data_IF_103843463460
#
_entry.id   IF_103843463460
#
_cell.length_a   1.000
_cell.length_b   1.000
_cell.length_c   1.000
_cell.angle_alpha   90.00
_cell.angle_beta   90.00
_cell.angle_gamma   90.00
#
_symmetry.space_group_name_H-M   'P 1'
#
loop_
_entity.id
_entity.type
_entity.pdbx_description
1 polymer ?
#
# COMPACT_ATOMS: atom_id res chain seq x y z
N UNK A 1 -8.52 -3.16 -24.34
CA UNK A 1 -7.55 -4.20 -23.51
C UNK A 1 -7.68 -3.47 -22.44
N UNK A 2 -8.19 -4.55 -21.12
CA UNK A 2 -8.60 -4.04 -19.99
C UNK A 2 -7.08 -3.24 -19.19
N UNK A 3 -7.78 -2.58 -18.46
CA UNK A 3 -6.58 -1.79 -17.55
C UNK A 3 -6.46 -2.08 -16.44
N UNK A 4 -5.31 -2.05 -15.48
CA UNK A 4 -5.13 -2.28 -14.06
C UNK A 4 -4.20 -0.96 -13.47
N UNK A 5 -4.97 -0.73 -12.42
CA UNK A 5 -4.08 0.38 -11.67
C UNK A 5 -3.95 -0.62 -10.29
N UNK A 6 -2.50 -0.32 -9.80
CA UNK A 6 -1.86 -0.49 -8.29
C UNK A 6 -1.79 0.92 -7.43
N UNK A 7 -2.55 0.82 -6.06
CA UNK A 7 -2.00 2.44 -5.19
C UNK A 7 -2.08 1.80 -4.04
N UNK A 8 -1.05 2.19 -3.49
CA UNK A 8 0.09 1.61 -2.46
C UNK A 8 1.13 2.11 -2.73
N UNK A 9 1.93 1.01 -1.78
CA UNK A 9 3.17 1.49 -1.13
C UNK A 9 4.18 0.23 -1.97
N UNK A 10 5.20 -0.63 -1.25
CA UNK A 10 6.25 -0.73 -1.95
C UNK A 10 5.25 -2.50 -2.08
N UNK A 11 4.47 -2.81 -1.46
CA UNK A 11 4.50 -4.26 -1.72
C UNK A 11 3.55 -4.41 -3.04
N UNK A 12 3.07 -3.49 -3.87
CA UNK A 12 2.12 -3.40 -4.88
C UNK A 12 3.35 -2.61 -6.22
N UNK A 13 4.62 -2.27 -6.09
CA UNK A 13 5.37 -1.67 -6.51
C UNK A 13 6.43 -2.51 -7.43
N UNK A 14 6.34 -3.40 -7.42
CA UNK A 14 7.34 -4.54 -8.14
C UNK A 14 6.93 -4.63 -9.28
N UNK A 15 8.01 -4.96 -10.55
CA UNK A 15 7.60 -4.63 -11.69
C UNK A 15 8.38 -5.64 -12.38
N UNK A 16 9.02 -6.81 -11.62
CA UNK A 16 9.54 -7.78 -12.18
C UNK A 16 8.37 -9.01 -12.58
N UNK A 17 8.52 -9.53 -13.63
CA UNK A 17 7.57 -10.70 -14.15
C UNK A 17 7.05 -11.95 -13.07
N UNK A 18 7.50 -12.07 -12.02
CA UNK A 18 7.76 -12.51 -10.95
C UNK A 18 6.44 -11.68 -9.91
N UNK A 19 6.48 -10.64 -10.58
CA UNK A 19 5.98 -10.18 -8.99
C UNK A 19 4.18 -10.22 -9.32
N UNK A 20 3.61 -9.99 -7.63
CA UNK A 20 1.86 -10.33 -7.90
C UNK A 20 1.28 -9.60 -9.04
N UNK A 21 1.74 -8.16 -8.94
CA UNK A 21 0.99 -7.06 -9.96
C UNK A 21 1.20 -7.72 -11.05
N UNK A 22 1.90 -8.47 -12.18
CA UNK A 22 2.58 -8.64 -13.31
C UNK A 22 1.97 -9.86 -13.38
N UNK A 23 2.09 -10.76 -12.48
CA UNK A 23 1.06 -11.85 -12.38
C UNK A 23 -0.07 -11.31 -12.84
N UNK A 24 -0.76 -11.06 -11.64
CA UNK A 24 -2.54 -10.53 -11.91
C UNK A 24 -2.51 -9.85 -12.99
N UNK A 25 -1.76 -9.13 -13.30
CA UNK A 25 -2.55 -8.19 -14.99
C UNK A 25 -2.21 -9.40 -15.88
N UNK A 26 -1.59 -9.98 -16.00
CA UNK A 26 -1.30 -11.08 -17.33
C UNK A 26 -2.42 -12.03 -17.38
N UNK A 27 -2.59 -12.47 -16.06
CA UNK A 27 -4.40 -13.56 -16.20
C UNK A 27 -5.06 -12.61 -16.16
N UNK A 28 -5.65 -11.30 -16.10
CA UNK A 28 -6.94 -10.60 -16.31
C UNK A 28 -6.42 -9.69 -18.08
N UNK A 29 -5.45 -10.15 -18.49
CA UNK A 29 -4.88 -9.67 -19.85
C UNK A 29 -5.14 -7.79 -19.86
N UNK A 30 -4.80 -7.81 -18.74
CA UNK A 30 -5.13 -6.20 -18.61
C UNK A 30 -3.43 -5.35 -19.06
N UNK A 31 -3.55 -4.49 -19.45
CA UNK A 31 -2.24 -3.25 -18.92
C UNK A 31 -2.06 -2.47 -18.03
N UNK A 32 -0.96 -2.50 -17.34
CA UNK A 32 -0.73 -1.76 -15.87
C UNK A 32 -1.06 -0.28 -16.22
N UNK A 33 -1.32 0.27 -15.82
CA UNK A 33 -1.62 1.84 -16.04
C UNK A 33 -0.99 2.83 -14.83
N UNK A 34 -0.99 2.24 -13.77
CA UNK A 34 -0.89 2.86 -12.62
C UNK A 34 0.12 1.55 -11.44
N UNK A 35 1.58 1.77 -11.06
CA UNK A 35 2.21 1.39 -9.94
C UNK A 35 1.77 1.67 -8.36
N UNK A 36 2.07 1.12 -7.66
CA UNK A 36 2.43 1.56 -5.93
C UNK A 36 3.60 2.03 -5.84
N UNK A 37 3.87 3.45 -5.04
CA UNK A 37 5.34 3.65 -5.36
C UNK A 37 5.87 3.63 -3.42
N UNK A 38 7.21 2.87 -3.41
CA UNK A 38 7.58 2.43 -2.63
C UNK A 38 7.70 3.53 -0.91
N UNK A 39 7.52 2.88 0.11
CA UNK A 39 7.54 3.89 1.29
C UNK A 39 6.58 5.05 0.98
N UNK A 40 5.78 5.51 0.07
CA UNK A 40 4.66 6.00 0.28
C UNK A 40 3.79 6.13 1.51
N UNK A 41 3.01 6.93 1.86
CA UNK A 41 1.74 7.06 2.61
C UNK A 41 0.55 7.21 2.06
N UNK A 42 -0.15 6.98 2.87
CA UNK A 42 -1.73 6.63 2.85
C UNK A 42 -2.07 7.98 1.67
N UNK A 43 -2.00 9.40 2.67
CA UNK A 43 -2.10 10.81 1.41
C UNK A 43 -2.03 10.61 0.15
N UNK A 44 0.05 9.42 -0.78
CA UNK A 44 0.01 9.37 -1.70
C UNK A 44 -0.97 8.53 -2.51
N UNK A 45 -1.20 7.52 -2.00
CA UNK A 45 -2.37 6.63 -2.63
C UNK A 45 -3.82 7.37 -2.81
N UNK A 46 -4.00 7.71 -1.94
CA UNK A 46 -5.68 8.95 -2.10
C UNK A 46 -5.30 10.07 -3.56
N UNK A 47 -4.12 10.63 -3.20
CA UNK A 47 -3.53 12.03 -4.26
C UNK A 47 -3.08 11.30 -5.59
N UNK A 48 -2.55 9.88 -5.43
CA UNK A 48 -2.58 8.98 -7.08
C UNK A 48 -3.62 8.67 -7.10
N UNK A 49 -4.79 7.97 -6.63
CA UNK A 49 -6.06 8.17 -7.42
C UNK A 49 -6.68 9.39 -7.75
N UNK A 50 -7.29 10.38 -6.91
CA UNK A 50 -7.69 11.11 -7.36
C UNK A 50 -7.58 11.47 -8.56
N UNK A 51 -5.72 12.10 -8.61
CA UNK A 51 -5.73 12.43 -9.99
C UNK A 51 -5.93 11.43 -11.11
N UNK A 52 -6.02 10.13 -10.97
CA UNK A 52 -6.31 9.68 -11.93
C UNK A 52 -8.05 9.75 -12.58
N UNK A 53 -8.83 10.00 -11.62
CA UNK A 53 -10.30 10.36 -11.41
C UNK A 53 -10.65 11.18 -11.63
N UNK A 54 -9.30 12.36 -11.63
CA UNK A 54 -9.63 13.94 -12.36
C UNK A 54 -9.56 13.92 -13.65
N UNK A 55 -8.18 13.27 -14.31
CA UNK A 55 -8.36 12.94 -15.94
C UNK A 55 -9.06 11.63 -16.74
N UNK A 56 -9.91 11.09 -15.98
CA UNK A 56 -10.97 10.53 -16.27
C UNK A 56 -10.39 9.13 -16.87
N UNK A 57 -9.42 8.82 -16.37
CA UNK A 57 -8.38 7.81 -16.41
C UNK A 57 -8.86 6.36 -15.48
N UNK A 58 -9.37 6.11 -14.62
CA UNK A 58 -9.91 5.46 -13.88
C UNK A 58 -9.37 3.95 -14.62
N UNK A 59 -8.32 2.89 -14.14
CA UNK A 59 -8.35 2.09 -14.44
C UNK A 59 -9.87 0.91 -14.49
N UNK A 60 -9.83 -0.21 -15.29
CA UNK A 60 -10.96 -1.02 -15.30
C UNK A 60 -10.84 -1.86 -13.76
N UNK A 61 -9.89 -2.10 -13.58
CA UNK A 61 -9.43 -2.91 -12.40
C UNK A 61 -8.18 -1.80 -11.44
N UNK A 62 -8.80 -1.53 -9.92
CA UNK A 62 -8.58 -0.80 -9.20
C UNK A 62 -8.05 -1.32 -7.83
N UNK A 63 -6.66 -1.92 -7.72
CA UNK A 63 -6.22 -2.26 -6.44
C UNK A 63 -5.85 -1.47 -5.51
N UNK A 64 -5.80 -1.67 -4.15
CA UNK A 64 -5.51 -0.73 -2.69
C UNK A 64 -4.93 -1.23 -1.82
N UNK A 65 -3.92 -0.56 -1.97
CA UNK A 65 -2.85 -1.56 -0.91
C UNK A 65 -2.27 -0.47 0.00
N UNK A 66 -3.30 -0.62 1.42
CA UNK A 66 -3.13 0.34 2.43
C UNK A 66 -2.17 -0.20 3.14
N UNK A 67 -1.49 1.33 3.32
CA UNK A 67 -0.60 1.17 4.40
C UNK A 67 -0.13 1.59 5.67
N UNK A 68 0.16 1.59 6.47
CA UNK A 68 0.46 2.15 7.91
C UNK A 68 0.06 3.98 8.24
N UNK A 69 -0.66 4.00 9.29
CA UNK A 69 -0.23 5.10 9.37
C UNK A 69 0.28 6.18 9.24
N UNK A 70 1.32 6.00 10.19
CA UNK A 70 2.89 6.52 10.58
C UNK A 70 4.00 6.96 9.45
N UNK A 71 3.26 6.51 7.91
CA UNK A 71 3.94 7.46 6.85
C UNK A 71 3.80 9.33 6.88
N UNK A 72 4.46 9.97 7.35
CA UNK A 72 4.00 11.34 6.58
C UNK A 72 4.30 11.54 5.30
N UNK A 73 3.22 12.45 4.75
CA UNK A 73 3.24 12.69 3.32
C UNK A 73 4.55 13.69 3.07
N UNK A 74 4.83 13.40 2.40
CA UNK A 74 5.65 14.12 1.18
C UNK A 74 5.34 14.47 -0.30
N UNK A 75 6.34 15.16 -1.08
CA UNK A 75 5.72 14.85 -2.47
C UNK A 75 6.70 14.17 -3.43
N UNK A 76 8.14 14.38 -2.31
CA UNK A 76 9.02 14.33 -3.41
C UNK A 76 10.29 12.92 -2.31
N UNK A 77 9.80 12.30 -0.63
CA UNK A 77 10.72 12.26 -0.06
C UNK A 77 9.73 11.18 0.70
N UNK A 78 10.48 10.19 1.01
CA UNK A 78 9.85 8.96 2.20
C UNK A 78 9.97 9.25 3.41
N UNK A 79 8.86 9.97 4.48
CA UNK A 79 9.10 10.30 5.80
C UNK A 79 8.69 9.27 6.65
N UNK A 80 9.52 8.75 7.19
CA UNK A 80 8.98 8.23 8.40
C UNK A 80 9.96 8.53 9.89
N UNK A 81 9.46 7.95 11.29
CA UNK A 81 10.37 7.55 12.02
C UNK A 81 11.51 7.42 11.76
N UNK A 82 12.24 6.11 11.06
CA UNK A 82 13.26 5.83 10.85
C UNK A 82 13.85 6.37 9.24
N UNK A 83 13.30 7.47 8.83
CA UNK A 83 14.46 8.01 7.42
C UNK A 83 15.74 8.15 7.13
N UNK A 84 16.14 7.48 6.88
CA UNK A 84 17.22 7.60 6.57
C UNK A 84 17.70 9.10 6.06
N UNK A 85 18.79 9.49 6.50
CA UNK A 85 19.28 11.10 6.34
C UNK A 85 19.80 11.31 4.81
N UNK A 86 19.46 11.96 3.76
CA UNK A 86 20.38 11.58 2.25
C UNK A 86 21.11 12.60 2.15
N UNK A 87 21.89 12.96 1.67
CA UNK A 87 23.03 14.13 1.66
C UNK A 87 22.69 15.44 0.57
N UNK A 88 21.79 14.44 -0.18
CA UNK A 88 21.51 16.01 -1.11
C UNK A 88 19.70 16.55 -0.55
N UNK A 89 19.53 15.81 0.30
CA UNK A 89 18.11 16.57 0.97
C UNK A 89 18.50 18.00 1.92
N UNK A 90 17.74 18.46 1.92
CA UNK A 90 17.72 20.02 3.13
C UNK A 90 17.42 19.34 4.57
N UNK A 91 18.66 19.19 5.60
CA UNK A 91 18.74 18.45 6.58
C UNK A 91 17.66 19.52 7.74
N UNK A 92 17.26 20.86 7.15
CA UNK A 92 15.57 21.08 8.01
C UNK A 92 14.99 19.98 7.93
N UNK A 93 14.44 20.06 6.84
CA UNK A 93 13.34 18.37 6.32
C UNK A 93 13.54 17.42 7.60
N UNK A 94 15.48 17.14 7.93
CA UNK A 94 15.26 15.99 8.70
C UNK A 94 15.22 16.53 10.32
N UNK A 95 15.35 17.75 10.32
CA UNK A 95 15.58 18.40 11.70
C UNK A 95 14.07 18.57 12.14
N UNK A 96 12.90 19.03 11.17
CA UNK A 96 11.25 19.10 11.27
C UNK A 96 10.82 17.97 11.36
N UNK A 97 11.22 17.02 10.65
CA UNK A 97 10.83 15.17 11.20
C UNK A 97 10.90 15.02 12.37
N UNK A 98 12.47 15.35 12.73
CA UNK A 98 12.61 14.49 14.25
C UNK A 98 11.91 15.65 15.81
N UNK A 99 11.74 16.65 15.56
CA UNK A 99 10.69 17.72 16.30
C UNK A 99 9.21 17.45 15.79
N UNK A 100 8.49 16.64 14.50
CA UNK A 100 7.41 16.06 15.04
C UNK A 100 7.47 15.19 15.43
N UNK A 101 8.22 13.83 15.09
CA UNK A 101 8.15 13.10 16.13
C UNK A 101 8.34 12.99 17.94
N UNK A 102 8.92 13.97 18.00
CA UNK A 102 9.60 14.56 19.53
C UNK A 102 8.09 15.32 20.20
N UNK A 103 7.90 15.73 19.56
CA UNK A 103 6.98 16.71 20.07
C UNK A 103 5.37 16.87 19.53
N UNK A 104 5.07 16.51 18.60
CA UNK A 104 3.74 16.96 17.97
C UNK A 104 3.18 15.27 17.62
N UNK A 105 3.83 14.48 17.80
CA UNK A 105 3.17 12.68 17.18
C UNK A 105 2.39 12.60 18.69
N UNK A 106 0.96 12.56 18.02
CA UNK A 106 0.25 11.47 19.01
C UNK A 106 -0.34 10.37 17.96
N UNK A 107 -0.47 9.06 19.07
CA UNK A 107 -0.64 8.08 18.24
C UNK A 107 -2.39 7.80 18.23
N UNK A 108 -3.09 8.35 19.33
CA UNK A 108 -4.57 8.54 18.99
C UNK A 108 -4.76 9.37 18.57
N UNK A 109 -4.05 10.79 18.02
CA UNK A 109 -4.16 11.13 17.10
C UNK A 109 -4.60 11.39 15.19
N UNK A 110 -3.41 10.35 15.29
CA UNK A 110 -2.80 9.69 14.09
C UNK A 110 -3.89 8.33 13.42
N UNK A 111 -4.37 7.50 15.07
CA UNK A 111 -4.90 6.43 14.64
C UNK A 111 -6.52 7.21 14.06
N UNK A 112 -7.07 8.03 14.80
CA UNK A 112 -8.16 8.86 14.45
C UNK A 112 -8.47 9.06 13.00
N UNK A 113 -7.10 10.42 12.94
CA UNK A 113 -7.11 10.86 10.87
C UNK A 113 -6.57 9.40 10.24
N UNK A 114 -6.20 8.74 10.45
CA UNK A 114 -6.03 7.80 9.87
C UNK A 114 -7.28 6.38 9.35
N UNK A 115 -7.97 6.42 10.12
CA UNK A 115 -9.43 5.91 10.24
C UNK A 115 -10.19 6.55 9.63
N UNK A 116 -10.52 7.68 10.25
CA UNK A 116 -11.52 8.48 9.25
C UNK A 116 -11.31 9.50 7.94
N UNK A 117 -9.90 9.35 7.71
CA UNK A 117 -9.46 9.53 6.19
C UNK A 117 -9.99 8.50 5.05
N UNK A 118 -9.57 7.06 5.29
CA UNK A 118 -9.59 6.17 4.71
C UNK A 118 -11.33 5.62 4.49
N UNK A 119 -11.97 5.55 5.99
CA UNK A 119 -13.28 5.56 5.71
C UNK A 119 -14.32 6.91 4.78
N UNK A 120 -13.72 8.14 4.72
CA UNK A 120 -13.86 9.12 4.03
C UNK A 120 -14.01 8.77 2.32
N UNK A 121 -12.29 8.78 2.37
CA UNK A 121 -12.01 8.11 1.08
C UNK A 121 -12.71 6.77 0.48
N UNK A 122 -12.75 5.61 0.92
CA UNK A 122 -13.66 4.30 0.86
C UNK A 122 -14.99 4.81 0.36
N UNK A 123 -15.79 5.99 1.97
CA UNK A 123 -17.71 5.87 1.73
C UNK A 123 -17.53 7.20 0.01
N UNK A 124 -16.71 8.29 -0.02
CA UNK A 124 -16.95 9.76 -1.09
C UNK A 124 -16.47 9.19 -2.49
N UNK A 125 -15.32 8.60 -1.70
CA UNK A 125 -14.32 8.62 -3.48
C UNK A 125 -14.90 7.12 -3.95
N UNK A 126 -14.01 6.23 -3.37
CA UNK A 126 -14.56 4.60 -4.06
C UNK A 126 -15.61 4.53 -4.61
N UNK A 127 -16.14 4.53 -3.56
CA UNK A 127 -18.09 4.73 -3.56
C UNK A 127 -18.37 5.47 -5.45
N UNK A 128 -18.69 6.38 -5.24
CA UNK A 128 -18.38 7.16 -6.44
C UNK A 128 -17.85 6.73 -8.12
N UNK A 129 -16.67 5.79 -8.03
CA UNK A 129 -16.14 5.48 -8.87
C UNK A 129 -17.02 3.59 -9.13
N UNK A 130 -17.78 3.02 -7.98
CA UNK A 130 -18.07 1.62 -8.26
C UNK A 130 -18.29 0.99 -9.56
N UNK A 131 -18.94 2.02 -10.48
CA UNK A 131 -19.33 1.25 -11.54
C UNK A 131 -18.47 1.44 -12.86
N UNK A 132 -17.74 1.91 -12.46
CA UNK A 132 -16.11 2.59 -13.65
C UNK A 132 -15.23 1.50 -13.65
N UNK A 133 -15.16 0.96 -12.25
CA UNK A 133 -13.94 -0.13 -12.06
C UNK A 133 -14.40 -1.00 -11.02
N UNK A 134 -13.92 -2.49 -10.62
CA UNK A 134 -13.52 -3.44 -10.01
C UNK A 134 -12.70 -3.02 -8.79
N UNK A 135 -13.29 -2.82 -7.82
CA UNK A 135 -12.34 -2.55 -6.91
C UNK A 135 -11.81 -3.65 -5.68
N UNK A 136 -10.72 -3.91 -5.36
CA UNK A 136 -9.95 -4.92 -4.54
C UNK A 136 -9.19 -3.89 -3.34
N UNK A 137 -9.51 -3.95 -2.04
CA UNK A 137 -8.70 -3.41 -1.39
C UNK A 137 -8.18 -4.56 -0.20
N UNK A 138 -7.01 -4.08 0.49
CA UNK A 138 -6.36 -5.15 0.71
C UNK A 138 -5.02 -4.27 1.50
N UNK A 139 -4.93 -4.69 2.65
CA UNK A 139 -3.43 -4.08 3.68
C UNK A 139 -2.03 -4.53 3.11
N UNK A 140 -1.20 -3.38 2.58
CA UNK A 140 0.00 -3.59 2.38
C UNK A 140 0.46 -4.06 4.09
N UNK A 141 0.75 -3.49 5.15
CA UNK A 141 0.18 -3.52 6.62
C UNK A 141 -0.95 -3.12 7.25
N UNK A 142 -1.34 -4.03 7.88
CA UNK A 142 -2.52 -4.05 8.58
C UNK A 142 -2.35 -2.68 9.72
N UNK A 143 -2.77 -1.91 9.86
CA UNK A 143 -2.92 -0.56 10.61
C UNK A 143 -2.68 -1.04 12.33
N UNK A 144 -1.42 -0.61 13.35
CA UNK A 144 -1.84 -0.76 14.23
C UNK A 144 -1.13 -2.12 15.11
N UNK A 145 -1.02 -3.48 13.87
CA UNK A 145 -0.54 -4.76 13.68
C UNK A 145 0.82 -5.01 14.74
N UNK A 146 1.64 -4.12 15.10
CA UNK A 146 2.72 -4.09 15.38
C UNK A 146 2.60 -3.34 17.21
N UNK A 147 1.45 -2.68 16.98
CA UNK A 147 1.20 -2.40 18.87
C UNK A 147 0.00 -3.28 19.05
N UNK A 148 -0.21 -4.37 18.58
CA UNK A 148 -1.25 -5.26 19.03
C UNK A 148 -2.74 -5.02 19.18
N UNK A 149 -3.33 -3.95 18.44
CA UNK A 149 -4.36 -3.10 18.42
C UNK A 149 -4.65 -3.10 17.27
N UNK A 150 -6.30 -3.93 16.67
CA UNK A 150 -6.51 -4.14 15.35
C UNK A 150 -7.77 -3.67 15.31
N UNK A 151 -7.39 -1.82 15.20
CA UNK A 151 -8.82 -1.62 14.62
C UNK A 151 -10.13 -1.92 14.05
N UNK A 152 -11.07 -2.21 14.28
CA UNK A 152 -12.15 -3.03 13.05
C UNK A 152 -12.57 -1.43 11.78
N UNK A 153 -11.55 -1.53 10.85
CA UNK A 153 -11.93 -0.71 9.72
C UNK A 153 -13.03 -1.40 9.07
N UNK A 154 -13.74 -1.01 8.54
CA UNK A 154 -14.40 -2.20 7.65
C UNK A 154 -14.69 -1.15 6.16
N UNK A 155 -14.09 -1.24 4.77
CA UNK A 155 -14.44 -1.06 3.76
C UNK A 155 -15.25 -1.62 3.06
N UNK A 156 -16.18 -0.48 2.08
CA UNK A 156 -17.46 -1.08 1.72
C UNK A 156 -17.42 -0.87 0.15
N UNK A 157 -16.41 -0.52 -0.50
CA UNK A 157 -16.26 -0.05 -1.71
C UNK A 157 -15.60 -1.18 -2.79
N UNK A 158 -16.07 -1.87 -3.05
CA UNK A 158 -15.35 -3.18 -3.66
C UNK A 158 -15.37 -4.53 -2.82
N UNK A 159 -14.39 -5.43 -2.87
CA UNK A 159 -14.35 -6.35 -2.58
C UNK A 159 -12.69 -6.63 -1.67
N UNK A 160 -12.80 -6.52 -0.19
CA UNK A 160 -11.81 -6.96 0.70
C UNK A 160 -11.25 -7.45 1.53
N UNK A 161 -9.66 -8.13 1.07
CA UNK A 161 -9.16 -8.61 1.74
C UNK A 161 -8.53 -8.61 3.27
N UNK A 162 -9.24 -8.87 4.06
CA UNK A 162 -8.64 -8.42 5.75
C UNK A 162 -6.90 -8.65 6.42
N UNK A 163 -6.26 -9.96 5.30
CA UNK A 163 -4.80 -10.44 5.40
C UNK A 163 -4.20 -9.34 5.13
N UNK A 164 -2.95 -9.13 5.99
CA UNK A 164 -2.21 -8.13 5.49
C UNK A 164 -1.30 -9.25 4.69
N UNK A 165 -0.50 -8.12 3.94
CA UNK A 165 0.89 -8.89 2.80
C UNK A 165 1.92 -9.02 3.44
N UNK A 166 2.03 -8.12 4.96
CA UNK A 166 3.20 -8.33 5.58
C UNK A 166 3.07 -9.29 6.29
N UNK A 167 2.18 -9.90 7.04
CA UNK A 167 1.74 -10.90 7.66
C UNK A 167 1.88 -12.25 7.00
N UNK A 168 1.30 -11.84 5.81
CA UNK A 168 1.16 -13.29 4.95
C UNK A 168 2.52 -13.56 4.50
N UNK A 169 3.25 -12.75 3.82
CA UNK A 169 5.21 -12.57 3.91
C UNK A 169 5.54 -13.59 4.76
N UNK A 170 5.21 -12.75 6.32
CA UNK A 170 6.40 -13.33 7.09
C UNK A 170 5.32 -14.51 7.43
N UNK A 171 4.29 -15.22 7.54
CA UNK A 171 4.09 -16.75 8.05
C UNK A 171 4.51 -17.34 6.97
N UNK A 172 5.38 -17.69 6.42
CA UNK A 172 5.59 -18.44 5.62
C UNK A 172 7.31 -18.32 5.43
N UNK A 173 7.81 -17.86 5.86
CA UNK A 173 9.47 -17.59 6.02
C UNK A 173 10.21 -17.84 7.00
N UNK A 174 9.23 -18.53 8.14
CA UNK A 174 9.83 -19.21 9.13
C UNK A 174 10.45 -17.80 10.36
N UNK A 175 10.74 -18.15 11.64
CA UNK A 175 10.79 -17.22 12.86
C UNK A 175 12.00 -16.10 12.33
N UNK A 176 12.16 -15.37 11.07
CA UNK A 176 13.05 -14.25 10.82
C UNK A 176 12.43 -13.61 11.18
N UNK A 177 13.07 -12.34 12.28
CA UNK A 177 12.79 -10.98 13.25
C UNK A 177 12.05 -10.27 12.06
N UNK A 178 11.34 -9.46 12.21
CA UNK A 178 10.61 -8.09 11.56
C UNK A 178 11.55 -7.76 10.40
N UNK A 179 12.85 -7.44 11.34
CA UNK A 179 13.73 -6.52 10.62
C UNK A 179 14.37 -7.30 10.03
N UNK A 180 14.44 -8.98 9.28
CA UNK A 180 15.15 -9.94 8.24
C UNK A 180 13.88 -9.46 6.83
N UNK A 181 12.91 -9.10 7.02
CA UNK A 181 12.00 -8.67 5.89
C UNK A 181 12.23 -7.75 5.46
N UNK A 182 12.21 -6.57 6.30
CA UNK A 182 12.48 -4.97 5.65
C UNK A 182 13.97 -4.83 5.19
N UNK A 183 14.97 -5.49 5.07
CA UNK A 183 16.02 -4.57 5.24
C UNK A 183 16.76 -4.24 3.89
N UNK A 184 16.89 -5.75 3.27
CA UNK A 184 17.42 -5.79 2.11
C UNK A 184 16.72 -6.14 1.02
N UNK A 185 16.35 -5.14 0.28
CA UNK A 185 15.73 -5.12 -1.04
C UNK A 185 16.07 -5.37 -2.17
N UNK A 186 18.13 -5.53 -1.85
CA UNK A 186 18.89 -5.83 -3.32
C UNK A 186 19.28 -7.19 -3.06
N UNK A 187 19.02 -8.07 -1.91
CA UNK A 187 19.98 -9.15 -1.52
C UNK A 187 19.27 -10.40 -1.27
N UNK A 188 17.56 -9.92 -1.39
CA UNK A 188 16.64 -11.22 -0.54
C UNK A 188 16.20 -12.23 -1.24
N UNK A 189 16.66 -11.67 -3.01
CA UNK A 189 15.52 -12.72 -3.84
C UNK A 189 13.85 -12.50 -3.55
N UNK A 190 13.49 -11.83 -2.71
CA UNK A 190 12.12 -10.96 -2.83
C UNK A 190 11.80 -10.56 -3.46
N UNK A 191 10.68 -10.14 -4.08
CA UNK A 191 9.89 -9.61 -4.75
C UNK A 191 8.60 -8.71 -3.89
N UNK A 192 8.48 -7.52 -4.00
CA UNK A 192 7.84 -7.14 -3.08
C UNK A 192 7.50 -7.63 -1.74
N UNK A 193 8.87 -7.64 -1.19
CA UNK A 193 8.81 -8.66 0.18
C UNK A 193 8.39 -10.03 0.46
N UNK A 194 7.76 -10.73 -0.57
CA UNK A 194 7.55 -11.88 -0.66
C UNK A 194 8.57 -12.84 -1.73
N UNK A 195 8.31 -13.65 -1.52
CA UNK A 195 8.90 -15.09 -2.53
C UNK A 195 8.09 -15.02 -3.67
N UNK A 196 8.59 -15.99 -4.68
CA UNK A 196 8.11 -16.16 -6.01
C UNK A 196 6.94 -16.87 -6.32
N UNK A 197 6.34 -17.68 -5.06
CA UNK A 197 5.51 -18.64 -4.63
C UNK A 197 4.54 -17.80 -3.86
N UNK A 198 4.98 -16.99 -2.91
CA UNK A 198 4.27 -15.68 -2.22
C UNK A 198 3.08 -15.33 -2.79
N UNK A 199 3.98 -14.51 -3.92
CA UNK A 199 3.73 -13.45 -5.11
C UNK A 199 2.64 -14.23 -6.28
N UNK A 200 2.76 -15.41 -6.60
CA UNK A 200 1.89 -16.01 -7.18
C UNK A 200 0.93 -16.52 -6.34
N UNK A 201 0.78 -17.04 -5.16
CA UNK A 201 -0.83 -17.26 -4.55
C UNK A 201 -1.37 -15.82 -4.32
N UNK A 202 -0.73 -14.73 -3.77
CA UNK A 202 -1.31 -13.29 -3.90
C UNK A 202 -2.01 -13.05 -5.11
N UNK A 203 -1.35 -12.76 -5.76
CA UNK A 203 -2.15 -12.88 -7.42
C UNK A 203 -3.47 -13.67 -7.56
N UNK A 204 -3.34 -14.97 -6.68
CA UNK A 204 -4.40 -15.53 -7.16
C UNK A 204 -5.74 -15.65 -6.32
N UNK A 205 -5.55 -14.94 -5.06
CA UNK A 205 -6.11 -14.30 -4.14
C UNK A 205 -6.28 -13.40 -4.42
N UNK A 206 -6.15 -11.98 -5.23
CA UNK A 206 -7.04 -11.08 -6.02
C UNK A 206 -7.70 -11.34 -7.26
N UNK A 207 -7.10 -12.17 -7.83
CA UNK A 207 -7.87 -12.11 -9.02
C UNK A 207 -9.27 -12.89 -8.52
N UNK A 208 -9.32 -14.44 -7.54
CA UNK A 208 -10.46 -14.68 -6.85
C UNK A 208 -11.58 -13.71 -6.92
N UNK A 209 -11.09 -12.42 -5.94
CA UNK A 209 -11.73 -11.65 -5.43
C UNK A 209 -12.44 -10.52 -6.62
N UNK A 210 -11.44 -9.94 -7.71
CA UNK A 210 -11.78 -9.42 -9.23
C UNK A 210 -12.58 -10.27 -9.96
N UNK A 211 -12.87 -11.63 -9.71
CA UNK A 211 -13.44 -11.95 -10.83
C UNK A 211 -15.09 -12.46 -10.34
N UNK A 212 -15.30 -12.55 -8.93
CA UNK A 212 -16.51 -12.68 -8.19
C UNK A 212 -17.63 -11.22 -8.74
#
# INVERSE_FOLDING_TARGET
MATIGYFGDSFCAGREPESWCVLLANRLKANIVHWGEPGRSIWSTFFSFERVKHFDRIPDYSVFCWTEPYRLYHKELILSANTERLPHVNPKIYDALDDYWVYLHDYKKDELAYTYSLKHFDNQILSSVKDKTRIVQTWSFRPFETAGRHPNIQLSSGEFIDESMFNFAKSNQGSKSEQAILPDWNNTGLINHMTIEQNQHWADKVYERLSS
#
